data_IF_658283424470
#
_entry.id   IF_658283424470
#
_cell.length_a   1.000
_cell.length_b   1.000
_cell.length_c   1.000
_cell.angle_alpha   90.00
_cell.angle_beta   90.00
_cell.angle_gamma   90.00
#
_symmetry.space_group_name_H-M   'P 1'
#
loop_
_entity.id
_entity.type
_entity.pdbx_description
1 polymer ?
#
# COMPACT_ATOMS: atom_id res chain seq x y z
N UNK A 1 56.03 -13.26 -13.39
CA UNK A 1 55.49 -12.20 -12.59
C UNK A 1 55.23 -13.17 -11.37
N UNK A 2 55.92 -12.64 -10.39
CA UNK A 2 55.96 -13.27 -8.98
C UNK A 2 55.11 -12.24 -8.14
N UNK A 3 54.20 -13.06 -7.63
CA UNK A 3 53.35 -12.73 -6.30
C UNK A 3 54.21 -12.78 -5.34
N UNK A 4 54.38 -11.70 -4.58
CA UNK A 4 54.73 -11.54 -3.07
C UNK A 4 53.44 -11.24 -2.12
N UNK A 5 52.97 -12.38 -1.47
CA UNK A 5 52.36 -12.49 -0.11
C UNK A 5 52.98 -11.51 0.55
N UNK A 6 52.55 -11.00 1.12
CA UNK A 6 52.95 -9.96 2.23
C UNK A 6 51.65 -10.28 3.67
N UNK A 7 52.34 -11.57 4.58
CA UNK A 7 51.83 -11.71 6.11
C UNK A 7 51.89 -10.34 7.15
N UNK A 8 50.65 -10.05 7.30
CA UNK A 8 50.61 -9.13 8.60
C UNK A 8 50.50 -9.73 9.55
N UNK A 9 51.33 -10.47 10.83
CA UNK A 9 51.53 -11.00 12.03
C UNK A 9 52.54 -9.78 12.67
N UNK A 10 51.52 -9.10 13.83
CA UNK A 10 51.54 -8.93 15.36
C UNK A 10 50.42 -8.45 16.23
N UNK A 11 51.00 -8.79 17.52
CA UNK A 11 50.05 -9.46 18.45
C UNK A 11 48.80 -9.39 19.28
N UNK A 12 48.12 -10.31 20.24
CA UNK A 12 48.39 -10.23 21.43
C UNK A 12 48.29 -9.05 22.77
N UNK A 13 47.45 -8.39 23.12
CA UNK A 13 47.29 -7.76 24.25
C UNK A 13 46.16 -8.44 25.09
N UNK A 14 46.55 -9.13 25.70
CA UNK A 14 45.76 -9.80 27.21
C UNK A 14 46.13 -9.42 28.24
N UNK A 15 45.49 -8.54 28.97
CA UNK A 15 45.57 -7.90 30.18
C UNK A 15 44.33 -8.25 30.64
N UNK A 16 43.45 -9.14 31.77
CA UNK A 16 42.40 -9.24 32.69
C UNK A 16 42.28 -8.50 33.55
N UNK A 17 41.22 -8.14 34.50
CA UNK A 17 41.19 -7.91 35.76
C UNK A 17 39.29 -7.65 35.62
N UNK A 18 38.77 -8.57 36.22
CA UNK A 18 38.01 -8.70 37.30
C UNK A 18 37.50 -7.14 38.38
N UNK A 19 36.08 -7.74 38.39
CA UNK A 19 35.50 -7.58 39.76
C UNK A 19 34.65 -5.82 39.90
N UNK A 20 32.98 -6.49 39.95
CA UNK A 20 32.47 -6.22 40.74
C UNK A 20 30.87 -6.55 40.38
N UNK A 21 30.74 -7.73 41.23
CA UNK A 21 29.27 -7.63 41.45
C UNK A 21 28.57 -6.73 42.57
N UNK A 22 27.55 -6.05 42.16
CA UNK A 22 27.01 -5.06 43.25
C UNK A 22 25.62 -4.55 42.65
N UNK A 23 24.66 -5.60 43.77
CA UNK A 23 23.29 -5.11 43.84
C UNK A 23 22.25 -4.77 42.84
N UNK A 24 22.22 -6.16 42.35
CA UNK A 24 20.11 -5.82 42.51
C UNK A 24 19.54 -5.65 43.54
N UNK A 25 18.92 -4.10 43.60
CA UNK A 25 17.93 -3.79 44.14
C UNK A 25 16.37 -3.83 43.51
N UNK A 26 15.37 -4.44 44.28
CA UNK A 26 14.48 -4.65 43.64
C UNK A 26 13.83 -3.33 43.50
N UNK A 27 13.98 -2.81 42.43
CA UNK A 27 12.98 -1.87 41.90
C UNK A 27 11.56 -1.55 42.11
N UNK A 28 10.67 -1.18 43.27
CA UNK A 28 9.72 -1.18 43.17
C UNK A 28 9.03 -0.13 42.39
N UNK A 29 8.64 -0.55 41.04
CA UNK A 29 8.16 0.52 40.12
C UNK A 29 6.59 0.04 40.46
N UNK A 30 6.66 1.22 41.49
CA UNK A 30 5.11 2.04 42.18
C UNK A 30 4.39 2.90 40.41
N UNK A 31 3.76 1.75 39.41
CA UNK A 31 3.30 2.59 38.66
C UNK A 31 2.04 3.90 39.14
N UNK A 32 1.97 4.53 39.42
CA UNK A 32 0.89 5.94 39.69
C UNK A 32 0.69 6.26 38.82
N UNK A 33 -0.53 5.87 38.58
CA UNK A 33 -1.21 6.16 37.09
C UNK A 33 -1.60 7.51 37.87
N UNK A 34 -1.89 8.68 37.07
CA UNK A 34 -1.94 9.93 37.31
C UNK A 34 -3.86 9.94 36.93
N UNK A 35 -4.37 9.61 37.79
CA UNK A 35 -5.98 9.65 37.79
C UNK A 35 -6.66 8.47 38.84
N UNK A 36 -6.37 8.24 39.45
CA UNK A 36 -7.01 7.48 40.97
C UNK A 36 -7.76 8.50 41.89
N UNK A 37 -9.32 8.46 41.21
CA UNK A 37 -10.40 8.97 41.95
C UNK A 37 -10.68 8.59 42.87
N UNK A 38 -10.30 9.54 43.80
CA UNK A 38 -11.00 9.40 45.36
C UNK A 38 -11.98 8.98 45.41
N UNK A 39 -12.68 7.97 46.20
CA UNK A 39 -14.24 7.72 46.35
C UNK A 39 -15.13 8.92 47.47
N UNK A 40 -16.03 9.77 47.01
CA UNK A 40 -16.95 10.33 47.29
C UNK A 40 -17.90 9.85 48.39
N UNK A 41 -18.09 10.81 49.29
CA UNK A 41 -18.77 10.08 50.93
C UNK A 41 -20.31 9.30 50.42
N UNK A 42 -20.24 8.04 50.38
CA UNK A 42 -21.96 7.78 50.88
C UNK A 42 -22.96 8.78 51.54
N UNK A 43 -24.10 9.05 50.41
CA UNK A 43 -25.40 9.11 51.05
C UNK A 43 -25.94 10.12 50.10
N UNK A 44 -26.77 10.52 48.95
CA UNK A 44 -27.69 10.63 49.05
C UNK A 44 -28.46 9.79 48.10
N UNK A 45 -29.54 9.23 48.08
CA UNK A 45 -30.09 7.95 46.51
C UNK A 45 -31.13 8.88 46.39
N UNK A 46 -31.21 10.05 44.63
CA UNK A 46 -32.58 10.27 44.34
C UNK A 46 -32.19 8.98 42.93
N UNK A 47 -33.82 8.69 42.72
CA UNK A 47 -34.20 7.26 42.68
C UNK A 47 -34.42 7.43 40.64
N UNK A 48 -34.31 6.46 40.35
CA UNK A 48 -33.45 6.23 38.97
C UNK A 48 -34.80 6.81 38.16
N UNK A 49 -34.43 8.07 37.57
CA UNK A 49 -35.40 8.70 36.31
C UNK A 49 -35.32 7.46 35.07
N UNK A 50 -36.05 6.82 34.80
CA UNK A 50 -36.30 5.59 33.72
C UNK A 50 -35.00 6.65 32.37
N UNK A 51 -34.38 5.81 32.17
CA UNK A 51 -33.51 5.87 31.48
C UNK A 51 -34.26 5.06 30.27
N UNK A 52 -34.97 5.73 29.22
CA UNK A 52 -35.00 4.95 27.98
C UNK A 52 -33.73 3.61 27.74
N UNK A 53 -34.14 3.00 27.05
CA UNK A 53 -32.84 1.65 26.92
C UNK A 53 -32.69 2.19 25.84
N UNK A 54 -31.14 2.09 25.80
CA UNK A 54 -30.06 2.44 24.52
C UNK A 54 -30.83 1.10 23.51
N UNK A 55 -31.33 1.78 22.52
CA UNK A 55 -31.64 0.51 21.02
C UNK A 55 -30.72 0.61 20.48
N UNK A 56 -30.41 -1.13 20.90
CA UNK A 56 -29.16 -2.00 20.77
C UNK A 56 -28.71 -1.64 19.16
N UNK A 57 -27.99 -0.60 18.86
CA UNK A 57 -27.63 -0.02 17.51
C UNK A 57 -27.10 -1.31 16.56
N UNK A 58 -28.77 -1.61 15.87
CA UNK A 58 -28.35 -2.75 15.25
C UNK A 58 -27.22 -2.66 14.02
N UNK A 59 -26.52 -3.55 13.47
CA UNK A 59 -25.24 -3.84 12.55
C UNK A 59 -25.43 -2.23 12.04
N UNK A 60 -24.73 -1.22 12.18
CA UNK A 60 -24.97 -0.13 11.06
C UNK A 60 -24.40 -0.33 9.93
N UNK A 61 -25.53 0.08 9.02
CA UNK A 61 -24.80 0.05 7.23
C UNK A 61 -23.18 0.82 7.09
N UNK A 62 -22.77 -0.50 6.51
CA UNK A 62 -21.16 0.23 6.47
C UNK A 62 -21.10 1.27 5.36
N UNK A 63 -19.94 1.80 5.60
CA UNK A 63 -19.58 2.89 4.74
C UNK A 63 -19.14 2.67 3.30
N UNK A 64 -19.48 3.69 1.90
CA UNK A 64 -20.10 3.18 1.00
C UNK A 64 -18.12 2.88 0.23
N UNK A 65 -18.45 2.24 -0.71
CA UNK A 65 -16.86 2.14 -0.97
C UNK A 65 -16.48 3.30 -1.35
N UNK A 66 -15.30 3.82 -1.41
CA UNK A 66 -14.40 4.79 -1.93
C UNK A 66 -14.24 4.64 -3.55
N UNK A 67 -14.38 5.88 -4.40
CA UNK A 67 -14.30 5.38 -5.77
C UNK A 67 -13.09 4.76 -6.43
N UNK A 68 -12.88 4.13 -7.28
CA UNK A 68 -11.86 3.35 -8.22
C UNK A 68 -11.17 4.18 -8.71
N UNK A 69 -10.04 4.70 -9.10
CA UNK A 69 -9.18 5.28 -10.09
C UNK A 69 -9.34 4.83 -11.11
N UNK A 70 -9.81 5.78 -12.76
CA UNK A 70 -10.09 5.21 -13.83
C UNK A 70 -8.78 5.35 -14.90
N UNK A 71 -8.82 4.65 -15.49
CA UNK A 71 -7.58 4.16 -16.41
C UNK A 71 -6.99 5.48 -16.76
N UNK A 72 -8.15 6.60 -17.01
CA UNK A 72 -7.85 8.17 -17.88
C UNK A 72 -6.65 8.70 -16.47
N UNK A 73 -6.32 8.26 -15.45
CA UNK A 73 -5.11 8.87 -14.37
C UNK A 73 -4.05 8.21 -14.71
N UNK A 74 -3.45 7.39 -15.74
CA UNK A 74 -2.47 7.05 -15.92
C UNK A 74 -2.23 7.13 -17.92
N UNK A 75 -3.54 7.22 -18.54
CA UNK A 75 -3.11 7.58 -19.91
C UNK A 75 -2.26 8.55 -20.37
N UNK A 76 -1.50 8.58 -21.57
CA UNK A 76 -0.93 9.67 -21.95
C UNK A 76 0.18 10.53 -21.11
N UNK A 77 0.78 9.78 -20.14
CA UNK A 77 2.00 10.07 -19.38
C UNK A 77 3.19 9.07 -19.10
N UNK A 78 4.38 8.99 -19.15
CA UNK A 78 5.54 8.35 -18.69
C UNK A 78 5.72 7.89 -17.51
N UNK A 79 5.38 6.84 -17.04
CA UNK A 79 5.75 6.21 -15.55
C UNK A 79 6.99 5.81 -15.32
N UNK A 80 7.67 5.90 -14.11
CA UNK A 80 9.03 5.65 -13.70
C UNK A 80 9.05 4.18 -12.91
N UNK A 81 9.63 3.34 -12.66
CA UNK A 81 9.52 2.05 -11.82
C UNK A 81 10.52 2.64 -10.85
N UNK A 82 9.45 2.63 -9.49
CA UNK A 82 10.41 3.08 -8.40
C UNK A 82 10.93 4.75 -8.78
N UNK A 83 10.35 5.39 -9.05
CA UNK A 83 10.46 6.88 -9.27
C UNK A 83 11.49 7.04 -10.40
N UNK A 84 12.38 6.40 -10.87
CA UNK A 84 13.83 6.29 -11.64
C UNK A 84 14.29 5.60 -12.28
N UNK A 85 13.56 4.70 -12.54
CA UNK A 85 14.24 3.52 -13.82
C UNK A 85 12.77 3.16 -14.75
N UNK A 86 13.36 2.72 -15.67
CA UNK A 86 12.52 2.14 -16.91
C UNK A 86 11.46 3.37 -16.86
N UNK A 87 10.34 2.64 -18.11
CA UNK A 87 9.44 3.52 -18.47
C UNK A 87 8.08 2.73 -18.74
N UNK A 88 6.51 2.99 -18.16
CA UNK A 88 5.56 2.86 -18.71
C UNK A 88 4.61 3.64 -18.98
N UNK A 89 4.21 3.48 -20.86
CA UNK A 89 3.17 4.48 -21.13
C UNK A 89 1.92 4.10 -21.21
N UNK A 90 1.07 4.17 -21.15
CA UNK A 90 -0.62 3.77 -21.44
C UNK A 90 -1.09 4.74 -22.72
N UNK A 91 -1.53 4.48 -23.18
CA UNK A 91 -2.74 4.96 -24.36
C UNK A 91 -4.51 4.10 -24.58
N UNK A 92 -4.99 5.10 -24.71
CA UNK A 92 -6.44 4.02 -25.80
C UNK A 92 -6.28 4.00 -26.67
N UNK A 93 -6.52 2.35 -27.03
CA UNK A 93 -7.35 2.14 -28.10
C UNK A 93 -8.76 1.86 -28.40
N UNK A 94 -9.09 2.75 -28.97
CA UNK A 94 -10.81 2.70 -28.40
C UNK A 94 -11.01 2.51 -27.16
N UNK A 95 -12.18 1.76 -26.72
CA UNK A 95 -12.09 1.42 -24.84
C UNK A 95 -11.15 0.90 -24.25
N UNK A 96 -10.45 -0.03 -24.71
CA UNK A 96 -9.12 -0.56 -24.43
C UNK A 96 -7.90 0.15 -23.99
N UNK A 97 -7.38 -0.29 -23.39
CA UNK A 97 -6.07 -0.14 -22.75
C UNK A 97 -5.01 -0.61 -22.97
N UNK A 98 -3.91 -0.28 -23.60
CA UNK A 98 -2.55 -0.34 -24.15
C UNK A 98 -1.26 0.08 -23.53
N UNK A 99 -0.52 -1.12 -23.70
CA UNK A 99 1.40 -0.44 -23.39
C UNK A 99 1.31 0.19 -24.73
N UNK A 100 1.70 1.27 -24.22
CA UNK A 100 2.65 2.06 -25.81
C UNK A 100 3.96 2.37 -26.14
N UNK A 101 4.24 2.24 -24.59
CA UNK A 101 6.03 2.44 -24.43
C UNK A 101 6.02 1.23 -23.18
N UNK A 102 7.16 0.77 -23.20
CA UNK A 102 7.82 -0.49 -22.06
C UNK A 102 9.24 -0.66 -21.69
N UNK A 103 10.08 0.20 -21.30
CA UNK A 103 11.27 0.00 -20.96
C UNK A 103 11.33 -0.63 -19.70
N UNK A 104 12.13 -1.72 -19.81
CA UNK A 104 12.45 -2.33 -18.70
C UNK A 104 13.77 -2.41 -17.72
N UNK A 105 14.79 -1.84 -16.93
CA UNK A 105 15.79 -1.86 -16.20
C UNK A 105 16.42 -2.83 -15.74
N UNK A 106 17.50 -3.45 -15.53
CA UNK A 106 18.07 -4.75 -14.73
C UNK A 106 19.35 -4.60 -14.86
N UNK A 107 20.04 -5.78 -14.62
CA UNK A 107 21.09 -5.49 -14.68
C UNK A 107 21.60 -6.69 -15.89
N UNK A 108 22.77 -6.88 -16.46
CA UNK A 108 23.41 -7.47 -17.36
C UNK A 108 23.39 -9.29 -16.38
N UNK A 109 23.08 -10.34 -17.17
CA UNK A 109 23.58 -11.55 -16.86
C UNK A 109 24.85 -11.95 -16.60
N UNK A 110 25.64 -11.79 -17.93
CA UNK A 110 26.91 -12.09 -17.75
C UNK A 110 27.98 -11.15 -17.01
N UNK A 111 27.23 -9.65 -16.02
CA UNK A 111 28.07 -8.90 -15.58
C UNK A 111 27.50 -8.23 -14.61
N UNK A 112 27.85 -8.83 -13.23
CA UNK A 112 27.09 -8.57 -12.14
C UNK A 112 27.29 -7.25 -11.50
N UNK A 113 26.57 -6.24 -11.69
CA UNK A 113 26.63 -4.75 -11.20
C UNK A 113 26.82 -4.16 -12.18
N UNK A 114 26.42 -4.46 -13.70
CA UNK A 114 26.54 -3.58 -15.17
C UNK A 114 25.10 -3.59 -15.28
N UNK A 115 24.46 -2.46 -15.48
CA UNK A 115 22.80 -2.44 -15.77
C UNK A 115 23.08 -2.56 -17.33
N UNK A 116 21.37 -3.21 -17.72
CA UNK A 116 20.72 -3.34 -19.05
C UNK A 116 19.86 -2.68 -18.67
N UNK A 117 19.20 -2.67 -20.29
CA UNK A 117 17.63 -1.95 -20.68
C UNK A 117 17.24 -3.02 -21.99
N UNK A 118 15.54 -3.72 -21.67
CA UNK A 118 15.08 -4.14 -22.84
C UNK A 118 13.77 -3.08 -23.12
N UNK A 119 13.80 -2.87 -24.36
CA UNK A 119 13.31 -1.82 -24.99
C UNK A 119 11.89 -2.97 -25.74
N UNK A 120 10.54 -2.80 -25.17
CA UNK A 120 9.85 -3.82 -25.63
C UNK A 120 8.25 -2.56 -26.20
N UNK A 121 9.21 -1.38 -26.44
CA UNK A 121 8.06 -0.56 -27.62
C UNK A 121 8.05 -0.49 -28.56
N UNK A 122 8.43 -1.92 -29.43
CA UNK A 122 8.28 -1.90 -31.35
C UNK A 122 6.41 -1.76 -31.66
N UNK A 123 6.11 -2.45 -30.98
CA UNK A 123 4.45 -2.47 -30.93
C UNK A 123 3.56 -2.36 -29.82
N UNK A 124 2.32 -1.36 -29.58
CA UNK A 124 1.79 -1.46 -28.63
C UNK A 124 1.37 -3.22 -28.10
N UNK A 125 1.14 -2.93 -26.61
CA UNK A 125 0.74 -4.22 -26.04
C UNK A 125 -0.47 -4.14 -25.30
N UNK A 126 -1.43 -4.71 -25.67
CA UNK A 126 -2.92 -5.09 -25.47
C UNK A 126 -3.31 -5.65 -23.80
N UNK A 127 -3.73 -4.85 -23.15
CA UNK A 127 -3.61 -5.39 -21.60
C UNK A 127 -5.05 -6.32 -21.84
N UNK A 128 -5.30 -7.23 -20.60
CA UNK A 128 -6.24 -7.55 -20.63
C UNK A 128 -6.61 -7.82 -19.55
N UNK A 129 -7.99 -7.35 -18.99
CA UNK A 129 -8.86 -7.44 -18.06
C UNK A 129 -8.90 -8.17 -17.01
N UNK A 130 -8.09 -8.52 -15.60
CA UNK A 130 -7.88 -9.28 -14.80
C UNK A 130 -8.97 -9.17 -13.24
N UNK A 131 -8.80 -10.06 -12.63
CA UNK A 131 -9.49 -10.39 -11.03
C UNK A 131 -8.90 -9.28 -10.25
N UNK A 132 -10.10 -8.48 -9.87
CA UNK A 132 -9.40 -7.12 -8.80
C UNK A 132 -8.94 -8.03 -7.27
N UNK A 133 -7.84 -8.61 -7.37
CA UNK A 133 -7.58 -8.96 -6.10
C UNK A 133 -7.23 -7.83 -5.11
N UNK A 134 -6.99 -6.50 -5.63
CA UNK A 134 -7.07 -5.38 -4.31
C UNK A 134 -7.93 -4.49 -4.30
N UNK A 135 -8.76 -4.88 -4.89
CA UNK A 135 -10.05 -3.98 -4.91
C UNK A 135 -10.19 -2.81 -6.33
N UNK A 136 -8.96 -2.77 -7.01
CA UNK A 136 -8.64 -1.69 -7.99
C UNK A 136 -8.74 -2.55 -9.49
N UNK A 137 -8.77 -1.71 -9.99
CA UNK A 137 -8.63 -1.71 -11.77
C UNK A 137 -7.46 -2.62 -11.77
N UNK A 138 -7.47 -4.23 -12.24
CA UNK A 138 -6.03 -4.62 -12.50
C UNK A 138 -6.00 -5.06 -14.05
N UNK A 139 -5.11 -5.12 -15.00
CA UNK A 139 -5.16 -5.77 -16.22
C UNK A 139 -3.82 -6.95 -16.12
N UNK A 140 -3.91 -8.27 -16.75
CA UNK A 140 -2.81 -9.21 -17.00
C UNK A 140 -1.99 -8.55 -18.51
N UNK A 141 -0.75 -8.13 -18.53
CA UNK A 141 0.17 -7.84 -19.46
C UNK A 141 0.49 -9.17 -19.47
N UNK A 142 0.43 -9.92 -20.92
CA UNK A 142 1.10 -11.60 -20.92
C UNK A 142 2.19 -10.76 -21.97
N UNK A 143 3.60 -11.06 -21.46
CA UNK A 143 4.89 -11.09 -22.47
C UNK A 143 5.33 -11.85 -22.30
N UNK A 144 5.88 -12.87 -23.64
CA UNK A 144 6.83 -13.98 -23.99
C UNK A 144 7.95 -13.59 -22.85
N UNK A 145 8.30 -15.12 -21.67
CA UNK A 145 8.89 -14.79 -20.80
C UNK A 145 8.58 -14.12 -19.40
N UNK A 146 8.38 -12.64 -19.57
CA UNK A 146 7.74 -11.88 -18.59
C UNK A 146 6.18 -11.35 -17.93
N UNK A 147 5.35 -12.70 -18.04
CA UNK A 147 3.98 -12.01 -17.56
C UNK A 147 3.93 -11.08 -16.36
N UNK A 148 2.91 -10.34 -16.18
CA UNK A 148 2.53 -9.71 -14.74
C UNK A 148 1.43 -8.92 -14.86
N UNK A 149 0.69 -8.42 -13.71
CA UNK A 149 -0.13 -7.92 -13.67
C UNK A 149 0.07 -6.11 -13.25
N UNK A 150 -0.92 -5.50 -13.72
CA UNK A 150 -0.83 -3.81 -13.34
C UNK A 150 -1.91 -3.58 -12.57
N UNK A 151 -1.73 -3.33 -11.39
CA UNK A 151 -3.19 -2.70 -10.70
C UNK A 151 -3.29 -0.96 -10.99
N UNK A 152 -4.23 -0.49 -11.55
CA UNK A 152 -4.34 1.00 -11.70
C UNK A 152 -4.53 1.76 -10.41
N UNK A 153 -3.93 2.73 -9.77
CA UNK A 153 -3.76 3.72 -9.11
C UNK A 153 -4.26 5.24 -9.09
N UNK A 154 -4.18 5.97 -8.49
CA UNK A 154 -4.39 7.69 -8.56
C UNK A 154 -3.21 7.89 -9.81
N UNK A 155 -3.36 8.00 -10.57
CA UNK A 155 -1.65 8.89 -11.82
C UNK A 155 -0.69 7.64 -11.45
N UNK A 156 -0.23 6.58 -11.35
CA UNK A 156 0.70 5.33 -10.83
C UNK A 156 -0.05 4.24 -10.78
N UNK A 157 1.21 3.19 -11.21
CA UNK A 157 0.20 1.67 -11.54
C UNK A 157 0.92 0.90 -10.45
N UNK A 158 0.31 -0.24 -9.64
CA UNK A 158 1.68 -1.13 -9.05
C UNK A 158 1.56 -2.26 -9.97
N UNK A 159 2.79 -2.76 -10.25
CA UNK A 159 3.06 -4.37 -11.12
C UNK A 159 3.22 -4.98 -10.30
N UNK A 160 2.70 -6.44 -10.42
CA UNK A 160 2.77 -7.53 -9.16
C UNK A 160 3.22 -9.14 -10.26
N UNK A 161 4.10 -8.97 -9.94
CA UNK A 161 4.80 -10.48 -10.63
C UNK A 161 5.46 -11.43 -9.40
N UNK A 162 4.19 -12.90 -9.49
CA UNK A 162 4.41 -14.08 -9.30
C UNK A 162 6.05 -14.92 -8.98
N UNK A 163 6.78 -14.84 -10.38
CA UNK A 163 7.79 -15.37 -10.51
C UNK A 163 9.38 -14.50 -10.23
N UNK A 164 9.03 -13.58 -9.46
CA UNK A 164 10.13 -13.08 -8.99
C UNK A 164 10.90 -11.94 -10.85
N UNK A 165 12.11 -12.07 -11.28
CA UNK A 165 12.66 -11.98 -12.09
C UNK A 165 12.50 -12.72 -13.04
N UNK A 166 12.42 -11.66 -14.54
CA UNK A 166 12.64 -12.03 -16.09
C UNK A 166 13.84 -11.90 -16.43
N UNK A 167 14.55 -13.14 -17.00
CA UNK A 167 15.48 -13.55 -18.31
C UNK A 167 15.48 -13.25 -19.86
N UNK A 168 15.84 -12.32 -20.15
CA UNK A 168 16.44 -11.83 -21.61
C UNK A 168 17.20 -12.29 -22.02
N UNK A 169 17.20 -13.52 -22.45
CA UNK A 169 18.87 -14.12 -22.72
C UNK A 169 19.23 -13.39 -23.48
N UNK A 170 18.15 -13.06 -25.13
CA UNK A 170 18.79 -12.59 -26.30
C UNK A 170 19.24 -11.24 -26.02
N UNK A 171 19.32 -10.60 -25.29
CA UNK A 171 19.29 -8.97 -24.07
C UNK A 171 20.68 -8.85 -23.26
N UNK A 172 20.88 -10.27 -23.18
CA UNK A 172 21.66 -10.94 -21.66
C UNK A 172 21.22 -10.00 -20.46
N UNK A 173 19.89 -10.13 -20.67
CA UNK A 173 19.77 -8.75 -19.11
C UNK A 173 18.44 -9.50 -18.54
N UNK A 174 18.66 -9.69 -17.04
CA UNK A 174 17.94 -9.52 -16.01
C UNK A 174 16.87 -8.55 -15.42
N UNK A 175 15.63 -8.34 -15.42
CA UNK A 175 14.73 -7.23 -15.07
C UNK A 175 13.69 -7.96 -13.75
N UNK A 176 13.34 -7.03 -12.99
CA UNK A 176 12.07 -7.36 -11.76
C UNK A 176 11.18 -6.11 -12.66
N UNK A 177 10.18 -6.03 -13.23
CA UNK A 177 9.01 -4.90 -13.16
C UNK A 177 8.30 -4.93 -12.12
N UNK A 178 7.97 -5.49 -10.83
CA UNK A 178 7.87 -5.50 -9.78
C UNK A 178 7.92 -3.82 -9.10
N UNK A 179 6.81 -3.82 -8.56
CA UNK A 179 6.90 -2.38 -7.88
C UNK A 179 6.14 -1.13 -8.35
N UNK A 180 5.93 0.02 -8.04
CA UNK A 180 5.25 1.26 -7.73
C UNK A 180 5.97 1.44 -9.44
N UNK A 181 4.93 1.57 -10.40
CA UNK A 181 5.22 2.91 -11.35
C UNK A 181 4.49 4.28 -11.09
N UNK A 182 5.54 5.71 -11.42
CA UNK A 182 4.74 6.73 -10.82
C UNK A 182 5.53 8.00 -11.63
N UNK A 183 5.22 8.84 -10.33
CA UNK A 183 6.10 10.29 -11.19
C UNK A 183 7.30 9.80 -11.06
N UNK A 184 7.97 10.55 -11.88
CA UNK A 184 9.60 10.90 -11.58
C UNK A 184 10.00 11.29 -10.40
N UNK A 185 10.89 10.71 -9.55
CA UNK A 185 11.30 11.41 -8.25
C UNK A 185 12.11 12.67 -8.37
N UNK A 186 12.39 12.41 -9.51
CA UNK A 186 13.65 14.21 -9.77
C UNK A 186 12.26 15.37 -10.33
N UNK A 187 11.26 15.17 -10.41
CA UNK A 187 10.01 16.16 -10.59
C UNK A 187 9.25 16.13 -9.53
N UNK A 188 9.74 15.59 -8.67
CA UNK A 188 9.03 16.22 -7.40
C UNK A 188 9.36 17.22 -6.82
N UNK A 189 9.35 17.98 -6.97
CA UNK A 189 9.91 19.70 -6.35
C UNK A 189 9.25 19.61 -4.98
N UNK A 190 9.90 20.59 -3.88
CA UNK A 190 9.55 20.98 -2.56
C UNK A 190 7.97 21.19 -2.45
N UNK A 191 7.32 22.25 -3.48
CA UNK A 191 5.54 22.17 -3.26
C UNK A 191 5.20 20.74 -3.10
N UNK A 192 5.62 20.52 -4.24
CA UNK A 192 4.58 19.55 -4.36
C UNK A 192 5.23 18.23 -3.51
N UNK A 193 5.92 18.19 -2.79
CA UNK A 193 6.41 17.57 -1.40
C UNK A 193 5.22 17.99 -0.57
N UNK A 194 5.10 18.83 -0.11
CA UNK A 194 4.29 19.25 0.83
C UNK A 194 2.47 19.22 0.69
N UNK A 195 2.64 19.48 -0.91
CA UNK A 195 1.12 18.96 -1.23
C UNK A 195 1.19 17.34 -0.61
N UNK A 196 1.50 16.90 -1.38
CA UNK A 196 1.72 14.91 -1.36
C UNK A 196 1.43 14.76 0.48
N UNK A 197 2.42 15.35 0.93
CA UNK A 197 2.51 15.11 3.03
C UNK A 197 0.70 15.70 2.91
N UNK A 198 0.20 16.59 2.70
CA UNK A 198 -1.06 17.02 3.03
C UNK A 198 -2.56 15.89 2.24
N UNK A 199 -1.96 15.67 1.44
CA UNK A 199 -2.79 14.67 1.06
C UNK A 199 -3.01 13.16 1.61
N UNK A 200 -1.60 13.10 1.85
CA UNK A 200 -1.01 11.72 2.58
C UNK A 200 -1.70 11.59 3.96
N UNK A 201 -1.64 12.93 4.61
CA UNK A 201 -2.55 12.76 6.05
C UNK A 201 -3.88 13.10 5.94
N UNK A 202 -4.71 13.70 4.82
CA UNK A 202 -5.84 13.46 4.27
C UNK A 202 -6.26 11.68 3.98
N UNK A 203 -5.99 11.45 3.51
CA UNK A 203 -5.73 9.89 3.13
C UNK A 203 -6.07 8.69 4.03
N UNK A 204 -4.86 9.28 4.98
CA UNK A 204 -4.32 8.13 6.10
C UNK A 204 -6.09 8.43 7.51
N UNK A 205 -6.09 9.94 7.64
CA UNK A 205 -7.36 10.03 7.94
C UNK A 205 -8.84 9.46 7.73
N UNK A 206 -8.81 9.28 6.49
CA UNK A 206 -9.92 9.19 5.32
C UNK A 206 -10.17 7.41 6.30
N UNK A 207 -8.97 6.61 5.78
CA UNK A 207 -8.78 5.37 6.08
C UNK A 207 -9.20 4.81 7.34
N UNK A 208 -8.58 5.98 8.37
CA UNK A 208 -8.93 5.31 9.51
C UNK A 208 -10.14 5.29 10.31
N UNK A 209 -11.16 6.66 9.59
CA UNK A 209 -12.46 6.67 9.56
C UNK A 209 -13.11 5.69 9.15
N UNK A 210 -13.02 5.13 7.77
CA UNK A 210 -13.27 4.11 6.98
C UNK A 210 -13.33 2.74 7.94
N UNK A 211 -12.09 2.80 8.53
CA UNK A 211 -11.65 1.19 9.32
C UNK A 211 -12.70 1.26 10.80
N UNK A 212 -12.71 2.56 11.16
CA UNK A 212 -13.54 2.26 12.54
C UNK A 212 -15.22 2.40 12.02
N UNK A 213 -15.57 2.76 10.95
CA UNK A 213 -16.91 2.39 10.02
C UNK A 213 -17.13 1.00 10.02
N UNK A 214 -16.06 0.52 9.20
CA UNK A 214 -16.48 -0.95 9.26
C UNK A 214 -16.10 -2.14 10.89
N UNK A 215 -15.21 -1.68 11.82
CA UNK A 215 -15.49 -2.58 12.94
C UNK A 215 -16.46 -2.30 13.72
N UNK A 216 -17.19 -0.76 13.42
CA UNK A 216 -19.17 -0.28 13.80
C UNK A 216 -19.66 -1.25 12.84
N UNK A 217 -19.89 -1.26 11.78
CA UNK A 217 -20.54 -2.18 10.93
C UNK A 217 -20.35 -3.52 11.46
N UNK A 218 -19.38 -4.01 11.64
CA UNK A 218 -19.45 -6.06 12.07
C UNK A 218 -19.78 -6.01 13.29
N UNK A 219 -20.10 -5.31 14.10
CA UNK A 219 -20.72 -5.44 15.56
C UNK A 219 -20.09 -6.19 16.50
N UNK A 220 -20.93 -7.87 16.68
CA UNK A 220 -20.59 -8.77 17.37
C UNK A 220 -19.56 -9.96 16.37
N UNK A 221 -19.52 -9.53 15.19
CA UNK A 221 -19.05 -10.92 14.59
C UNK A 221 -17.39 -10.41 14.88
N UNK A 222 -16.84 -11.53 15.87
CA UNK A 222 -15.61 -11.41 15.48
C UNK A 222 -14.59 -12.04 14.76
N UNK A 223 -15.16 -12.78 14.13
CA UNK A 223 -14.33 -13.12 13.00
C UNK A 223 -14.13 -12.29 11.49
N UNK A 224 -15.24 -11.21 11.48
CA UNK A 224 -15.18 -10.29 10.84
C UNK A 224 -13.91 -9.41 11.07
N UNK A 225 -14.64 -8.74 12.49
CA UNK A 225 -13.29 -7.34 13.50
C UNK A 225 -12.38 -8.35 13.34
N UNK A 226 -11.63 -9.70 13.72
CA UNK A 226 -10.49 -10.14 13.22
C UNK A 226 -9.39 -9.60 12.02
N UNK A 227 -10.57 -9.89 10.97
CA UNK A 227 -9.92 -9.59 9.81
C UNK A 227 -9.83 -8.44 9.25
N UNK A 228 -10.68 -7.58 9.85
CA UNK A 228 -10.54 -6.36 9.42
C UNK A 228 -9.28 -6.11 10.21
N UNK A 229 -9.05 -5.97 11.62
CA UNK A 229 -8.40 -5.80 12.09
C UNK A 229 -6.46 -6.40 11.76
N UNK A 230 -6.47 -7.60 10.91
CA UNK A 230 -5.24 -8.29 10.44
C UNK A 230 -4.88 -7.46 9.13
N UNK A 231 -6.15 -7.10 8.15
CA UNK A 231 -5.78 -6.41 7.34
C UNK A 231 -5.41 -4.86 7.49
N UNK A 232 -5.69 -4.18 8.50
CA UNK A 232 -4.89 -3.30 8.99
C UNK A 232 -3.48 -2.74 9.44
N UNK A 233 -3.60 -4.10 10.31
CA UNK A 233 -1.72 -4.31 10.53
C UNK A 233 -0.74 -4.69 9.15
N UNK A 234 -1.11 -5.83 8.24
CA UNK A 234 -0.64 -6.02 7.33
C UNK A 234 -0.25 -5.19 5.94
N UNK A 235 -1.40 -4.09 6.35
CA UNK A 235 -1.51 -2.93 5.58
C UNK A 235 0.06 -2.16 5.84
N UNK A 236 0.48 -1.68 6.45
CA UNK A 236 1.52 -0.55 7.22
C UNK A 236 2.91 -1.83 6.58
N UNK A 237 3.31 -2.25 7.16
CA UNK A 237 4.44 -3.54 6.31
C UNK A 237 4.61 -3.31 5.11
N UNK A 238 3.12 -3.98 4.23
CA UNK A 238 2.75 -4.01 2.66
C UNK A 238 3.30 -2.58 2.20
N UNK A 239 3.09 -1.24 2.60
CA UNK A 239 3.32 0.19 2.21
C UNK A 239 5.01 0.26 2.57
N UNK A 240 5.62 0.09 3.45
CA UNK A 240 6.66 -0.06 3.60
C UNK A 240 7.66 -0.80 2.54
N UNK A 241 7.37 -2.14 2.50
CA UNK A 241 7.89 -3.10 1.45
C UNK A 241 7.75 -2.78 -0.15
N UNK A 242 6.87 -2.15 -0.65
CA UNK A 242 6.49 -1.19 -1.69
C UNK A 242 7.56 -0.40 -1.74
N UNK A 243 6.95 0.47 -0.82
CA UNK A 243 7.49 1.95 -1.10
C UNK A 243 9.30 2.53 -0.41
N UNK A 244 9.77 1.36 0.01
CA UNK A 244 11.24 1.37 1.03
C UNK A 244 12.21 1.83 -0.58
N UNK A 245 11.75 1.52 -1.81
CA UNK A 245 13.08 1.81 -3.14
C UNK A 245 12.32 2.66 -4.02
N UNK A 246 11.42 3.59 -3.71
CA UNK A 246 11.12 4.45 -4.22
C UNK A 246 11.85 5.39 -3.90
N UNK A 247 12.33 6.05 -4.85
CA UNK A 247 13.73 7.18 -5.48
C UNK A 247 13.00 8.33 -4.46
N UNK A 248 13.89 8.75 -3.08
CA UNK A 248 13.41 10.02 -2.61
C UNK A 248 12.22 9.79 -1.93
N UNK A 249 11.55 8.63 -1.09
CA UNK A 249 10.16 8.31 -0.70
C UNK A 249 10.34 9.21 0.91
N UNK A 250 11.30 9.29 1.65
CA UNK A 250 11.58 9.80 2.91
C UNK A 250 11.44 11.13 2.62
N UNK A 251 11.62 11.90 1.28
CA UNK A 251 11.75 13.31 1.18
C UNK A 251 10.41 13.74 0.76
N UNK A 252 9.63 13.10 -0.22
CA UNK A 252 8.91 13.86 -0.45
C UNK A 252 7.30 12.84 -0.33
N UNK A 253 7.22 11.42 -0.18
CA UNK A 253 6.55 10.54 0.59
C UNK A 253 5.08 10.23 -0.90
N UNK A 254 5.60 9.94 -1.95
CA UNK A 254 4.79 9.96 -3.09
C UNK A 254 4.09 8.53 -3.24
N UNK A 255 4.86 7.45 -3.12
CA UNK A 255 4.14 5.95 -2.99
C UNK A 255 3.39 5.74 -1.85
N UNK A 256 4.16 6.07 -0.68
CA UNK A 256 3.15 6.25 0.50
C UNK A 256 1.76 6.56 0.13
N UNK A 257 1.36 7.78 -0.09
CA UNK A 257 0.28 8.55 -0.71
C UNK A 257 -0.13 7.45 -1.75
N UNK A 258 -0.18 7.32 -3.13
CA UNK A 258 -0.98 6.39 -3.99
C UNK A 258 -0.95 5.37 -3.11
N UNK A 259 -0.24 4.46 -2.81
CA UNK A 259 -0.74 2.85 -2.03
C UNK A 259 -1.67 3.60 -0.77
N UNK A 260 -1.65 4.67 0.05
CA UNK A 260 -2.76 4.48 1.01
C UNK A 260 -3.90 5.15 0.43
N UNK A 261 -4.22 6.04 -0.87
CA UNK A 261 -5.39 5.73 -1.59
C UNK A 261 -5.81 4.81 -1.99
N UNK A 262 -5.44 3.89 -2.46
CA UNK A 262 -5.70 2.84 -3.36
C UNK A 262 -6.15 1.76 -2.29
N UNK A 263 -5.18 1.56 -0.49
CA UNK A 263 -5.51 1.04 0.15
C UNK A 263 -7.58 1.03 0.46
N UNK A 264 -7.78 2.54 0.32
CA UNK A 264 -9.59 2.46 1.23
C UNK A 264 -10.44 1.82 -0.14
N UNK A 265 -10.22 1.56 -1.03
CA UNK A 265 -10.80 0.17 -2.11
C UNK A 265 -10.31 -1.12 -1.97
N UNK A 266 -9.17 -1.26 -1.65
CA UNK A 266 -8.89 -2.64 -1.11
C UNK A 266 -9.85 -3.25 0.00
N UNK A 267 -10.03 -2.33 0.78
CA UNK A 267 -10.75 -2.63 2.34
C UNK A 267 -12.00 -3.09 2.14
N UNK A 268 -12.55 -1.97 0.65
CA UNK A 268 -14.05 -2.66 0.83
C UNK A 268 -14.10 -3.78 -0.38
N UNK A 269 -13.34 -4.20 -1.00
CA UNK A 269 -13.44 -5.46 -2.09
C UNK A 269 -13.15 -6.59 -0.80
N UNK A 270 -12.52 -6.50 -0.16
CA UNK A 270 -11.95 -7.94 0.69
C UNK A 270 -13.21 -7.85 1.87
N UNK A 271 -13.75 -6.60 2.16
CA UNK A 271 -14.95 -7.06 3.12
C UNK A 271 -16.42 -6.88 2.93
N UNK A 272 -16.92 -6.46 1.71
CA UNK A 272 -18.00 -6.69 0.87
C UNK A 272 -17.98 -8.09 0.19
N UNK A 273 -19.51 -8.40 0.47
CA UNK A 273 -19.62 -9.52 -0.51
C UNK A 273 -19.78 -8.71 -1.90
N UNK A 274 -18.99 -9.73 -2.92
CA UNK A 274 -19.44 -9.27 -4.49
C UNK A 274 -20.22 -8.09 -4.59
N UNK A 275 -20.40 -7.34 -5.24
CA UNK A 275 -21.41 -6.69 -5.84
C UNK A 275 -22.39 -7.54 -6.49
N UNK A 276 -23.87 -7.92 -6.32
CA UNK A 276 -24.82 -8.30 -7.42
C UNK A 276 -24.40 -8.11 -8.79
N UNK A 277 -24.68 -8.32 -10.15
CA UNK A 277 -24.25 -8.46 -11.23
C UNK A 277 -25.16 -7.24 -11.51
N UNK A 278 -25.04 -6.64 -12.81
CA UNK A 278 -25.86 -5.94 -13.10
C UNK A 278 -26.89 -5.59 -13.25
N UNK A 279 -27.50 -6.87 -13.90
CA UNK A 279 -28.75 -7.98 -14.02
C UNK A 279 -29.38 -7.90 -12.81
N UNK A 280 -28.90 -7.82 -11.47
CA UNK A 280 -29.74 -7.84 -10.31
C UNK A 280 -30.23 -6.45 -9.68
N UNK A 281 -29.41 -5.69 -10.34
CA UNK A 281 -29.66 -4.50 -9.38
C UNK A 281 -31.24 -3.88 -9.38
N UNK A 282 -31.86 -3.69 -8.51
CA UNK A 282 -33.02 -3.21 -8.80
C UNK A 282 -33.39 -2.12 -9.39
N UNK A 283 -33.77 -1.40 -9.82
CA UNK A 283 -33.84 -0.45 -10.66
C UNK A 283 -34.39 0.71 -9.84
N UNK A 284 -33.18 1.89 -10.09
CA UNK A 284 -33.05 3.16 -9.25
C UNK A 284 -34.68 3.33 -9.13
N UNK A 285 -34.81 3.71 -7.89
CA UNK A 285 -36.14 4.13 -7.98
C UNK A 285 -36.29 5.64 -8.72
N UNK A 286 -36.93 5.85 -9.44
CA UNK A 286 -37.84 7.12 -10.14
C UNK A 286 -37.64 8.04 -8.84
N UNK A 287 -37.22 9.01 -8.46
CA UNK A 287 -37.74 10.30 -7.62
C UNK A 287 -39.12 10.37 -8.27
N UNK A 288 -40.47 10.09 -7.53
CA UNK A 288 -41.89 10.80 -7.88
C UNK A 288 -41.64 12.30 -7.64
N UNK A 289 -41.60 13.05 -8.50
CA UNK A 289 -42.05 14.77 -8.36
C UNK A 289 -43.44 14.35 -7.82
N UNK A 290 -43.83 14.58 -6.77
CA UNK A 290 -45.07 14.97 -6.36
C UNK A 290 -45.45 16.65 -6.75
N UNK A 291 -46.21 16.65 -7.11
CA UNK A 291 -46.90 17.86 -8.23
C UNK A 291 -47.16 19.54 -7.09
N UNK A 292 -47.04 20.20 -7.92
CA UNK A 292 -47.98 21.52 -7.70
C UNK A 292 -48.94 21.67 -8.47
#
# INVERSE_FOLDING_TARGET
MNFLFQSITTPRVIAALLGAAALAAPAQAQLQLPGAFTPAPAGTVSGPAATAQPKKAGPRKPPPPPKVPSDDTVVGRPLMQNGAFGIIEFERSGKDLQVVKLKLRGDLISRVGERCEVDLSSQPIALTPAEKATGVTRYALDLPACPFAVDIFNGAVNVVREGGACEFKAADCRVDPAGLWGQPANEIGPKRAKEIEKERNRAEHAMREQFKGWIRSAGHDRALVSRIAHEQAAFSSRREELCRSYQRETEHGYCALIYTEARSSTIAAHILPPAPPEDERPPAKKKSTRGR
#
